data_IF_460880961012
#
_entry.id   IF_460880961012
#
_cell.length_a   1.000
_cell.length_b   1.000
_cell.length_c   1.000
_cell.angle_alpha   90.00
_cell.angle_beta   90.00
_cell.angle_gamma   90.00
#
_symmetry.space_group_name_H-M   'P 1'
#
loop_
_entity.id
_entity.type
_entity.pdbx_description
1 polymer ?
#
# COMPACT_ATOMS: atom_id res chain seq x y z
N UNK A 1 37.16 -46.03 -58.28
CA UNK A 1 36.28 -45.77 -57.13
C UNK A 1 36.35 -44.31 -56.83
N UNK A 2 34.71 -43.61 -56.76
CA UNK A 2 34.98 -42.24 -56.89
C UNK A 2 34.18 -41.75 -55.39
N UNK A 3 34.78 -41.08 -54.97
CA UNK A 3 34.08 -40.79 -53.45
C UNK A 3 33.94 -39.54 -53.62
N UNK A 4 32.20 -39.07 -53.75
CA UNK A 4 31.50 -38.35 -53.58
C UNK A 4 31.72 -37.44 -51.77
N UNK A 5 32.02 -35.89 -52.27
CA UNK A 5 32.47 -34.86 -51.20
C UNK A 5 30.92 -34.48 -51.13
N UNK A 6 30.41 -34.40 -49.57
CA UNK A 6 29.14 -34.03 -49.43
C UNK A 6 28.76 -32.92 -48.97
N UNK A 7 28.81 -31.88 -49.18
CA UNK A 7 29.02 -30.53 -49.09
C UNK A 7 27.60 -30.09 -47.89
N UNK A 8 27.74 -30.16 -46.65
CA UNK A 8 26.90 -29.62 -45.87
C UNK A 8 26.39 -28.24 -45.07
N UNK A 9 25.53 -27.66 -45.97
CA UNK A 9 25.49 -26.14 -45.82
C UNK A 9 24.87 -25.66 -44.50
N UNK A 10 25.50 -24.97 -43.52
CA UNK A 10 25.25 -24.48 -42.18
C UNK A 10 24.31 -23.24 -43.04
N UNK A 11 23.23 -23.37 -42.36
CA UNK A 11 22.35 -21.80 -41.90
C UNK A 11 22.87 -21.71 -40.72
N UNK A 12 23.16 -20.66 -40.82
CA UNK A 12 23.55 -19.53 -39.49
C UNK A 12 22.25 -18.97 -39.56
N UNK A 13 21.45 -19.06 -38.00
CA UNK A 13 20.29 -18.57 -37.69
C UNK A 13 20.83 -16.92 -37.50
N UNK A 14 20.32 -16.22 -37.81
CA UNK A 14 20.91 -15.03 -37.21
C UNK A 14 19.75 -14.56 -36.17
N UNK A 15 19.99 -15.15 -34.76
CA UNK A 15 19.08 -14.60 -33.44
C UNK A 15 19.01 -13.02 -33.41
N UNK A 16 17.70 -12.29 -33.83
CA UNK A 16 17.56 -10.95 -33.61
C UNK A 16 17.04 -11.02 -32.18
N UNK A 17 18.08 -10.39 -31.19
CA UNK A 17 18.04 -10.10 -30.20
C UNK A 17 17.11 -8.64 -30.29
N UNK A 18 16.37 -9.01 -30.14
CA UNK A 18 15.23 -7.76 -29.96
C UNK A 18 15.60 -6.86 -28.06
N UNK A 19 15.89 -5.76 -28.09
CA UNK A 19 16.61 -5.44 -26.70
C UNK A 19 15.02 -5.49 -26.17
N UNK A 20 14.56 -6.16 -25.16
CA UNK A 20 12.92 -5.40 -24.07
C UNK A 20 13.74 -4.60 -23.45
N UNK A 21 13.03 -3.60 -24.31
CA UNK A 21 13.21 -1.63 -23.81
C UNK A 21 12.04 -1.88 -22.64
N UNK A 22 12.44 -2.39 -21.17
CA UNK A 22 11.99 -2.51 -19.89
C UNK A 22 11.79 -0.77 -19.52
N UNK A 23 10.27 -0.37 -20.18
CA UNK A 23 9.78 0.79 -19.82
C UNK A 23 10.04 0.75 -18.14
N UNK A 24 11.20 1.16 -17.68
CA UNK A 24 11.22 1.21 -16.28
C UNK A 24 10.46 2.64 -15.96
N UNK A 25 9.18 2.85 -15.53
CA UNK A 25 8.28 3.65 -15.93
C UNK A 25 8.97 4.82 -14.52
N UNK A 26 9.07 6.51 -14.83
CA UNK A 26 9.96 7.16 -14.43
C UNK A 26 9.09 7.52 -13.35
N UNK A 27 9.61 7.48 -11.90
CA UNK A 27 9.06 7.64 -10.80
C UNK A 27 9.60 9.03 -10.19
N UNK A 28 10.60 9.44 -10.94
CA UNK A 28 10.98 11.00 -10.53
C UNK A 28 10.24 12.14 -10.45
N UNK A 29 9.05 11.95 -10.43
CA UNK A 29 7.93 12.87 -10.28
C UNK A 29 7.34 12.95 -8.50
N UNK A 30 7.38 11.91 -8.06
CA UNK A 30 7.76 11.63 -6.64
C UNK A 30 8.77 12.06 -5.83
N UNK A 31 8.47 13.73 -5.10
CA UNK A 31 9.62 14.60 -4.48
C UNK A 31 10.09 13.52 -3.05
N UNK A 32 11.52 13.55 -2.60
CA UNK A 32 11.67 13.12 -1.75
C UNK A 32 11.42 13.82 -0.19
N UNK A 33 11.15 13.35 0.82
CA UNK A 33 10.85 14.29 2.11
C UNK A 33 11.30 13.08 3.20
N UNK A 34 11.44 14.00 4.30
CA UNK A 34 11.47 13.39 5.50
C UNK A 34 11.22 13.95 6.87
N UNK A 35 10.39 12.92 7.57
CA UNK A 35 9.86 13.68 8.80
C UNK A 35 10.78 13.21 9.94
N UNK A 36 11.63 14.43 10.73
CA UNK A 36 12.44 13.92 11.55
C UNK A 36 11.39 14.33 12.87
N UNK A 37 11.86 13.17 13.99
CA UNK A 37 11.33 13.95 15.16
C UNK A 37 12.94 13.50 16.28
N UNK A 38 12.06 13.99 17.67
CA UNK A 38 13.38 13.67 18.54
C UNK A 38 14.74 12.50 18.26
N UNK A 39 13.58 11.60 17.84
CA UNK A 39 14.37 10.16 17.89
C UNK A 39 14.34 8.98 16.78
N UNK A 40 13.19 9.54 15.97
CA UNK A 40 12.77 9.03 14.28
C UNK A 40 12.54 9.62 13.23
N UNK A 41 13.13 9.39 12.47
CA UNK A 41 13.37 9.89 11.01
C UNK A 41 12.64 8.86 10.03
N UNK A 42 11.28 9.25 9.63
CA UNK A 42 10.30 9.03 8.71
C UNK A 42 10.69 8.93 7.02
N UNK A 43 11.69 8.61 6.37
CA UNK A 43 11.82 8.99 4.51
C UNK A 43 10.00 9.09 3.92
N UNK A 44 9.98 9.56 3.36
CA UNK A 44 8.54 9.41 2.43
C UNK A 44 8.98 9.92 0.95
N UNK A 45 8.04 9.66 0.13
CA UNK A 45 8.08 10.15 -1.93
C UNK A 45 6.62 10.90 -1.06
N UNK A 46 6.82 11.95 -1.81
CA UNK A 46 5.81 12.49 -2.27
C UNK A 46 4.78 12.93 -3.72
N UNK A 47 3.82 12.68 -4.06
CA UNK A 47 3.57 12.84 -5.95
C UNK A 47 2.58 14.43 -5.65
N UNK A 48 2.63 15.31 -5.95
CA UNK A 48 1.48 16.39 -5.66
C UNK A 48 0.65 16.22 -7.19
N UNK A 49 -0.83 17.11 -6.95
CA UNK A 49 -1.24 16.89 -8.15
C UNK A 49 -0.61 17.52 -9.52
N UNK A 50 -0.90 17.13 -10.92
CA UNK A 50 -0.38 18.23 -12.48
C UNK A 50 -1.13 19.46 -11.74
N UNK A 51 -0.40 20.56 -12.11
CA UNK A 51 -1.07 21.73 -12.12
C UNK A 51 -0.85 22.19 -10.59
N UNK A 52 -0.54 21.65 -9.40
CA UNK A 52 -0.09 22.12 -7.88
C UNK A 52 -0.51 23.53 -8.00
N UNK A 53 -1.64 23.79 -7.09
CA UNK A 53 -1.48 25.04 -6.87
C UNK A 53 -1.52 25.24 -5.22
N UNK A 54 -0.52 26.07 -4.33
CA UNK A 54 -0.65 25.81 -3.01
C UNK A 54 -1.97 26.46 -2.14
N UNK A 55 -2.50 27.85 -2.70
CA UNK A 55 -3.54 28.19 -2.67
C UNK A 55 -4.69 27.41 -2.76
N UNK A 56 -4.71 26.12 -3.28
CA UNK A 56 -6.26 24.94 -3.68
C UNK A 56 -5.78 24.11 -1.98
N UNK A 57 -6.71 23.40 -1.66
CA UNK A 57 -7.28 22.25 -1.44
C UNK A 57 -6.97 21.07 -2.19
N UNK A 58 -6.07 19.69 -1.56
CA UNK A 58 -6.35 18.54 -1.99
C UNK A 58 -6.68 17.33 -1.34
N UNK A 59 -7.23 16.51 -1.50
CA UNK A 59 -7.22 15.23 -0.68
C UNK A 59 -5.47 14.74 -0.49
N UNK A 60 -5.28 14.10 0.73
CA UNK A 60 -4.47 13.40 0.80
C UNK A 60 -4.33 11.61 1.03
N UNK A 61 -3.21 11.01 0.51
CA UNK A 61 -3.55 9.57 0.52
C UNK A 61 -2.04 9.04 0.90
N UNK A 62 -2.32 8.32 1.90
CA UNK A 62 -1.12 8.08 2.36
C UNK A 62 -1.14 5.94 1.90
N UNK A 63 0.00 5.57 1.67
CA UNK A 63 0.04 4.74 0.70
C UNK A 63 1.12 3.83 1.66
N UNK A 64 0.64 2.67 2.62
CA UNK A 64 1.84 2.08 3.42
C UNK A 64 2.33 0.75 2.69
N UNK A 65 3.81 0.60 2.62
CA UNK A 65 4.13 -0.56 1.38
C UNK A 65 4.01 -2.24 2.71
N UNK A 66 4.74 -2.53 2.18
CA UNK A 66 4.85 -4.16 3.07
C UNK A 66 6.40 -4.64 3.23
N UNK A 67 6.30 -5.00 3.87
CA UNK A 67 7.82 -5.54 4.88
C UNK A 67 8.84 -5.68 3.89
N UNK A 68 8.49 -5.92 2.70
CA UNK A 68 9.92 -6.25 1.22
C UNK A 68 10.39 -4.51 1.36
N UNK A 69 9.85 -3.57 1.56
CA UNK A 69 10.33 -2.24 1.27
C UNK A 69 10.66 -1.56 2.42
N UNK A 70 10.81 -2.06 3.22
CA UNK A 70 11.73 -1.56 5.01
C UNK A 70 12.73 -0.64 4.44
N UNK A 71 13.61 0.11 5.26
CA UNK A 71 14.81 0.63 4.33
C UNK A 71 14.45 2.40 5.16
N UNK A 72 16.00 2.83 4.38
CA UNK A 72 16.22 4.10 4.49
C UNK A 72 16.54 5.27 3.33
N UNK A 73 16.32 4.17 2.28
CA UNK A 73 16.86 4.46 0.60
C UNK A 73 15.81 5.93 0.22
N UNK A 74 14.88 5.71 0.56
CA UNK A 74 13.62 6.87 0.42
C UNK A 74 13.57 6.26 -1.04
N UNK A 75 13.07 4.77 -1.55
CA UNK A 75 13.32 4.34 -2.90
C UNK A 75 12.30 3.32 -3.04
N UNK A 76 12.60 2.25 -1.89
CA UNK A 76 11.71 1.15 -1.74
C UNK A 76 10.04 1.05 -1.76
N UNK A 77 9.98 2.11 -0.87
CA UNK A 77 8.99 2.29 -0.76
C UNK A 77 7.56 2.40 -2.18
N UNK A 78 8.75 3.03 -3.06
CA UNK A 78 7.37 2.78 -4.44
C UNK A 78 7.29 1.92 -5.10
N UNK A 79 7.63 0.55 -4.96
CA UNK A 79 7.55 -0.82 -5.47
C UNK A 79 6.53 -0.98 -5.95
N UNK A 80 5.23 -1.08 -5.29
CA UNK A 80 4.20 -0.85 -5.16
C UNK A 80 3.23 0.07 -5.01
N UNK A 81 2.42 -0.25 -6.04
CA UNK A 81 1.08 0.88 -6.30
C UNK A 81 1.73 2.22 -6.74
N UNK A 82 2.65 3.02 -6.71
CA UNK A 82 2.97 4.25 -7.17
C UNK A 82 2.96 4.25 -8.34
N UNK A 83 2.69 2.94 -9.12
CA UNK A 83 2.55 3.27 -11.03
C UNK A 83 1.14 4.02 -10.82
N UNK A 84 0.28 3.44 -10.02
CA UNK A 84 -1.38 3.55 -10.23
C UNK A 84 -1.97 4.87 -10.02
N UNK A 85 -1.11 5.64 -9.12
CA UNK A 85 -1.05 7.44 -8.60
C UNK A 85 -0.15 7.96 -10.29
N UNK A 86 0.20 7.38 -11.24
CA UNK A 86 0.71 8.36 -12.14
C UNK A 86 0.31 8.32 -13.18
N UNK A 87 -0.54 7.36 -13.38
CA UNK A 87 -1.29 7.04 -14.60
C UNK A 87 -2.67 8.16 -15.10
N UNK A 88 -2.06 8.95 -16.22
CA UNK A 88 -2.86 9.88 -16.40
C UNK A 88 -4.09 10.34 -16.33
N UNK A 89 -4.73 9.19 -16.75
CA UNK A 89 -6.24 9.28 -16.31
C UNK A 89 -6.71 9.51 -14.95
N UNK A 90 -5.71 8.45 -14.02
CA UNK A 90 -6.55 8.72 -12.92
C UNK A 90 -5.71 9.87 -12.29
N UNK A 91 -4.49 10.73 -12.45
CA UNK A 91 -3.71 11.40 -11.89
C UNK A 91 -4.54 12.63 -12.43
N UNK A 92 -5.57 12.72 -13.46
CA UNK A 92 -5.78 14.25 -14.02
C UNK A 92 -7.48 14.11 -13.65
N UNK A 93 -7.84 13.11 -12.99
CA UNK A 93 -9.47 12.52 -12.88
C UNK A 93 -9.66 12.82 -11.56
N UNK A 94 -8.67 12.34 -10.26
CA UNK A 94 -8.40 12.21 -8.99
C UNK A 94 -6.98 13.26 -8.11
N UNK A 95 -7.30 14.32 -8.98
CA UNK A 95 -5.86 15.12 -8.05
C UNK A 95 -6.04 14.98 -6.07
N UNK A 96 -4.88 14.72 -6.42
CA UNK A 96 -4.70 14.60 -5.09
C UNK A 96 -3.14 14.52 -4.64
N UNK A 97 -2.59 14.71 -3.42
CA UNK A 97 -1.55 14.71 -2.98
C UNK A 97 -1.24 12.87 -2.24
N UNK A 98 -0.29 12.31 -2.94
CA UNK A 98 0.25 10.60 -2.29
C UNK A 98 1.21 11.13 -1.70
N UNK A 99 1.41 10.15 -1.06
CA UNK A 99 2.68 9.82 0.22
C UNK A 99 3.00 8.66 0.93
N UNK A 100 4.09 8.12 0.06
CA UNK A 100 4.51 6.66 0.39
C UNK A 100 4.91 6.77 1.51
N UNK A 101 5.33 6.52 3.13
CA UNK A 101 6.22 6.52 4.30
C UNK A 101 7.12 5.54 3.92
N UNK A 102 8.04 5.36 3.82
CA UNK A 102 9.55 4.18 4.34
C UNK A 102 9.61 3.78 5.80
N UNK A 103 8.86 2.94 6.42
CA UNK A 103 9.06 2.01 7.63
C UNK A 103 10.61 1.77 7.60
N UNK A 104 11.16 2.02 8.70
CA UNK A 104 12.98 1.66 8.65
C UNK A 104 12.70 -0.19 9.07
N UNK A 105 14.36 -0.29 8.98
CA UNK A 105 14.32 -1.59 8.76
C UNK A 105 14.09 -2.93 9.66
N UNK A 106 14.00 -2.22 10.69
CA UNK A 106 13.74 -2.74 11.62
C UNK A 106 12.52 -2.61 12.62
N UNK A 107 11.82 -1.75 11.66
CA UNK A 107 10.39 -1.30 11.95
C UNK A 107 9.00 -1.97 11.55
N UNK A 108 7.93 -1.87 12.25
CA UNK A 108 7.03 -2.32 11.97
C UNK A 108 5.56 -1.58 11.95
N UNK A 109 4.71 -1.20 11.10
CA UNK A 109 3.25 -0.19 10.91
C UNK A 109 2.38 -0.61 12.14
N UNK A 110 2.30 -2.43 12.59
CA UNK A 110 1.53 -2.64 13.70
C UNK A 110 2.31 -3.55 14.19
N UNK A 111 1.08 -3.40 15.63
CA UNK A 111 1.34 -4.07 16.91
C UNK A 111 1.33 -5.89 16.24
N UNK A 112 2.14 -6.50 15.62
CA UNK A 112 1.76 -7.69 15.49
C UNK A 112 3.14 -8.94 15.76
N UNK A 113 2.93 -9.83 16.55
CA UNK A 113 4.05 -10.99 16.62
C UNK A 113 3.48 -11.89 15.63
N UNK A 114 5.12 -12.16 15.07
CA UNK A 114 4.97 -12.96 13.66
C UNK A 114 6.24 -14.02 14.39
N UNK A 115 5.86 -15.61 14.63
CA UNK A 115 6.45 -16.49 14.40
C UNK A 115 6.63 -17.46 13.30
N UNK A 116 7.70 -17.56 12.76
CA UNK A 116 8.08 -18.48 12.04
C UNK A 116 8.48 -20.23 12.04
N UNK A 117 7.87 -21.27 11.73
CA UNK A 117 8.52 -22.42 12.02
C UNK A 117 8.32 -23.20 11.27
N UNK A 118 9.14 -23.83 10.37
CA UNK A 118 9.45 -24.66 9.48
C UNK A 118 8.65 -24.48 8.30
N UNK A 119 8.69 -23.33 8.15
CA UNK A 119 8.09 -22.13 6.99
C UNK A 119 6.72 -21.76 7.29
N UNK A 120 6.49 -22.21 8.09
CA UNK A 120 5.11 -21.41 8.51
C UNK A 120 5.02 -20.39 9.46
N UNK A 121 4.26 -19.47 9.02
CA UNK A 121 4.06 -18.04 9.61
C UNK A 121 2.84 -18.15 10.39
N UNK A 122 3.15 -17.67 11.96
CA UNK A 122 1.67 -17.85 12.55
C UNK A 122 1.81 -16.13 13.23
N UNK A 123 0.75 -15.25 12.92
CA UNK A 123 0.36 -14.09 13.45
C UNK A 123 -0.48 -14.00 14.34
N UNK A 124 -0.16 -13.22 15.43
CA UNK A 124 -0.86 -13.09 16.86
C UNK A 124 -1.03 -11.18 16.74
N UNK A 125 -2.27 -10.70 16.31
CA UNK A 125 -2.41 -9.45 16.25
C UNK A 125 -2.38 -9.10 17.48
N UNK A 126 -2.29 -8.17 18.19
CA UNK A 126 -2.32 -7.21 19.87
C UNK A 126 -3.28 -6.35 19.53
N UNK A 127 -4.49 -6.42 20.57
CA UNK A 127 -5.34 -5.82 20.90
C UNK A 127 -4.81 -4.34 21.66
N UNK A 128 -5.11 -3.18 20.99
CA UNK A 128 -4.26 -2.14 21.65
C UNK A 128 -3.17 -2.14 21.58
N UNK A 129 -2.76 -1.92 22.78
CA UNK A 129 -1.41 -1.59 22.84
C UNK A 129 -0.55 -0.04 22.46
N UNK A 130 0.43 0.21 23.10
CA UNK A 130 1.24 1.62 22.48
C UNK A 130 1.76 1.68 20.81
N UNK A 131 2.15 2.28 19.94
CA UNK A 131 2.39 2.48 18.30
C UNK A 131 3.73 1.81 19.02
N UNK A 132 4.02 1.34 17.61
CA UNK A 132 5.87 0.66 17.79
C UNK A 132 6.26 2.71 17.13
N UNK A 133 7.59 2.23 16.79
CA UNK A 133 8.42 3.21 16.73
C UNK A 133 7.96 3.85 15.49
N UNK A 134 8.33 3.10 14.52
CA UNK A 134 7.60 3.09 12.86
C UNK A 134 6.20 3.73 12.70
N UNK A 135 5.12 3.14 13.83
CA UNK A 135 3.56 3.66 13.67
C UNK A 135 3.93 5.04 14.29
N UNK A 136 4.72 5.61 14.88
CA UNK A 136 4.69 6.70 15.79
C UNK A 136 5.14 7.73 14.93
N UNK A 137 6.20 7.59 14.34
CA UNK A 137 6.82 8.26 13.17
C UNK A 137 5.49 8.42 11.79
N UNK A 138 4.93 7.63 11.58
CA UNK A 138 3.95 7.40 10.84
C UNK A 138 3.02 8.65 11.54
N UNK A 139 2.66 8.66 12.65
CA UNK A 139 1.44 9.72 13.31
C UNK A 139 2.04 11.04 13.44
N UNK A 140 3.24 11.03 13.70
CA UNK A 140 3.82 12.65 13.36
C UNK A 140 4.15 12.74 11.76
N UNK A 141 4.36 12.13 10.70
CA UNK A 141 4.01 12.76 9.43
C UNK A 141 2.84 13.21 9.23
N UNK A 142 1.61 12.42 9.50
CA UNK A 142 0.17 12.11 9.43
C UNK A 142 0.05 13.55 9.68
N UNK A 143 0.69 14.25 10.73
CA UNK A 143 0.19 15.28 11.94
C UNK A 143 1.07 16.09 10.65
N UNK A 144 1.82 16.33 10.49
CA UNK A 144 2.59 17.94 9.99
C UNK A 144 1.94 17.63 8.56
N UNK A 145 1.34 16.78 7.83
CA UNK A 145 1.30 16.77 6.56
C UNK A 145 -0.67 17.63 7.17
N UNK A 146 -1.46 17.11 7.69
CA UNK A 146 -2.59 17.81 7.94
C UNK A 146 -2.66 19.22 8.45
N UNK A 147 -1.56 19.72 8.66
CA UNK A 147 -0.90 21.32 9.32
C UNK A 147 -0.76 22.09 7.55
N UNK A 148 -0.37 21.44 6.60
CA UNK A 148 -0.47 22.13 5.60
C UNK A 148 -1.75 22.74 4.97
N UNK A 149 -1.95 23.82 4.33
CA UNK A 149 -2.88 25.07 4.00
C UNK A 149 -3.31 23.87 3.35
N UNK A 150 -2.46 23.42 2.05
CA UNK A 150 -3.42 22.86 0.68
C UNK A 150 -3.60 21.66 1.01
N UNK A 151 -3.90 20.80 2.22
CA UNK A 151 -4.68 19.65 2.39
C UNK A 151 -6.06 19.67 2.82
N UNK A 152 -7.00 19.12 2.26
CA UNK A 152 -8.44 18.97 2.50
C UNK A 152 -8.25 18.11 3.51
N UNK A 153 -8.71 18.59 4.78
CA UNK A 153 -8.37 17.71 6.22
C UNK A 153 -10.16 17.06 6.48
N UNK A 154 -10.84 17.23 5.13
CA UNK A 154 -11.86 16.56 5.14
C UNK A 154 -12.19 15.24 4.15
N UNK A 155 -10.73 15.56 3.27
CA UNK A 155 -10.05 14.38 2.51
C UNK A 155 -9.09 13.37 2.50
N UNK A 156 -9.20 13.09 3.44
CA UNK A 156 -8.06 12.15 3.98
C UNK A 156 -7.95 10.87 3.81
N UNK A 157 -7.48 10.13 3.09
CA UNK A 157 -6.91 8.55 3.06
C UNK A 157 -6.18 7.80 3.46
N UNK A 158 -5.95 6.48 3.93
CA UNK A 158 -4.49 5.59 3.93
C UNK A 158 -5.17 4.12 3.81
N UNK A 159 -4.11 3.61 2.98
CA UNK A 159 -3.92 2.47 2.23
C UNK A 159 -2.98 1.56 2.38
N UNK A 160 -2.96 -0.07 2.50
CA UNK A 160 -1.27 -0.22 2.08
C UNK A 160 -1.76 -1.64 1.97
N UNK A 161 -0.39 -2.19 1.39
CA UNK A 161 -0.39 -4.39 1.31
C UNK A 161 0.56 -4.47 2.55
N UNK A 162 0.23 -6.05 2.83
CA UNK A 162 0.58 -6.95 3.62
C UNK A 162 1.04 -6.67 5.03
N UNK A 163 2.35 -6.11 5.11
CA UNK A 163 2.50 -5.17 6.82
C UNK A 163 2.05 -3.60 6.18
N UNK A 164 1.56 -3.13 5.56
CA UNK A 164 0.86 -1.84 5.47
C UNK A 164 -0.42 -1.81 4.98
N UNK A 165 -1.18 -2.97 5.01
CA UNK A 165 -2.58 -3.44 5.18
C UNK A 165 -2.66 -3.66 6.47
N UNK A 166 -1.83 -4.22 7.50
CA UNK A 166 -1.72 -4.62 9.07
C UNK A 166 -1.54 -2.58 9.70
N UNK A 167 -0.75 -2.38 8.89
CA UNK A 167 -0.55 -0.60 9.16
C UNK A 167 -2.06 0.35 9.34
N UNK A 168 -2.68 -0.20 7.98
CA UNK A 168 -4.02 1.12 7.92
C UNK A 168 -4.87 0.38 8.87
N UNK A 169 -5.10 -0.50 9.48
CA UNK A 169 -5.55 -1.13 10.63
C UNK A 169 -5.86 -0.48 11.79
N UNK A 170 -3.94 -0.73 12.24
CA UNK A 170 -3.21 -0.07 12.99
C UNK A 170 -3.58 1.58 13.34
N UNK A 171 -3.64 2.15 12.34
CA UNK A 171 -3.27 3.35 12.18
C UNK A 171 -5.46 4.45 12.20
N UNK A 172 -6.09 3.62 11.79
CA UNK A 172 -7.28 3.56 12.00
C UNK A 172 -7.55 3.84 13.54
N UNK A 173 -7.63 2.73 13.86
CA UNK A 173 -7.15 2.14 15.79
C UNK A 173 -7.00 3.59 16.44
N UNK A 174 -5.57 3.90 15.66
CA UNK A 174 -5.44 5.20 16.86
C UNK A 174 -5.82 6.46 16.24
N UNK A 175 -6.09 6.86 15.23
CA UNK A 175 -6.73 7.85 14.22
C UNK A 175 -8.33 7.97 13.87
N UNK A 176 -9.03 7.15 14.50
CA UNK A 176 -10.40 7.03 13.74
C UNK A 176 -11.14 8.06 13.21
N UNK A 177 -11.33 9.09 13.69
CA UNK A 177 -11.73 10.73 13.44
C UNK A 177 -11.21 11.65 12.28
N UNK A 178 -9.97 11.08 11.23
CA UNK A 178 -8.74 11.59 10.94
C UNK A 178 -9.18 11.27 8.94
N UNK A 179 -9.59 10.00 8.94
CA UNK A 179 -9.23 9.15 7.73
C UNK A 179 -10.93 9.56 6.80
N UNK A 180 -11.44 9.73 6.18
CA UNK A 180 -12.80 9.82 5.57
C UNK A 180 -12.52 8.23 4.72
N UNK A 181 -11.80 7.68 4.41
CA UNK A 181 -12.36 6.04 4.20
C UNK A 181 -10.87 5.83 3.81
N UNK A 182 -10.35 3.89 4.17
CA UNK A 182 -8.96 3.46 3.93
C UNK A 182 -9.20 2.02 2.66
N UNK A 183 -8.22 1.71 2.54
CA UNK A 183 -8.16 0.58 1.30
C UNK A 183 -7.00 -0.48 2.60
N UNK A 184 -7.49 -1.86 2.33
CA UNK A 184 -6.13 -2.74 3.72
C UNK A 184 -6.14 -3.81 2.50
N UNK A 185 -4.43 -4.38 1.74
CA UNK A 185 -4.65 -5.36 1.19
C UNK A 185 -4.00 -6.25 1.74
N UNK A 186 -3.99 -7.44 1.72
CA UNK A 186 -3.62 -9.07 2.27
C UNK A 186 -3.29 -8.73 3.64
N UNK A 187 -4.59 -7.45 4.41
CA UNK A 187 -3.33 -7.30 6.05
C UNK A 187 -4.36 -8.33 6.92
N UNK A 188 -4.00 -7.58 8.35
CA UNK A 188 -4.96 -8.29 9.23
C UNK A 188 -4.76 -7.49 10.36
N UNK A 189 -5.93 -7.50 11.83
CA UNK A 189 -5.85 -7.05 13.10
C UNK A 189 -6.37 -7.64 13.92
N UNK A 190 -6.12 -7.37 15.11
CA UNK A 190 -6.98 -8.31 15.85
C UNK A 190 -8.93 -7.86 16.10
N UNK A 191 -9.86 -8.79 16.61
CA UNK A 191 -11.33 -8.70 16.20
C UNK A 191 -11.62 -7.66 16.57
N UNK A 192 -10.90 -7.33 18.58
CA UNK A 192 -11.56 -6.55 19.07
C UNK A 192 -11.02 -5.34 18.71
N UNK A 193 -10.28 -4.54 18.53
CA UNK A 193 -9.62 -3.66 17.19
C UNK A 193 -11.06 -2.95 16.32
N UNK A 194 -11.85 -3.49 15.75
CA UNK A 194 -12.41 -2.90 14.98
C UNK A 194 -13.85 -2.13 15.41
N UNK A 195 -13.90 -1.97 16.68
CA UNK A 195 -15.25 -1.36 17.30
C UNK A 195 -14.89 -0.29 17.44
N UNK A 196 -13.39 0.46 17.70
CA UNK A 196 -12.72 1.76 17.23
C UNK A 196 -13.11 2.02 15.90
N UNK A 197 -13.16 1.91 14.85
CA UNK A 197 -13.24 2.40 13.46
C UNK A 197 -14.42 1.93 12.67
N UNK A 198 -14.98 1.12 12.89
CA UNK A 198 -16.20 0.41 12.51
C UNK A 198 -17.33 1.33 11.58
N UNK A 199 -18.15 2.21 12.30
CA UNK A 199 -18.70 2.94 12.47
C UNK A 199 -18.11 4.39 11.73
N UNK A 200 -16.91 4.49 11.84
CA UNK A 200 -16.40 5.64 11.76
C UNK A 200 -15.44 6.23 10.14
N UNK A 201 -14.97 5.06 9.67
CA UNK A 201 -14.27 4.98 8.52
C UNK A 201 -14.69 3.81 7.60
N UNK A 202 -15.09 4.50 6.58
CA UNK A 202 -15.88 3.05 5.03
C UNK A 202 -14.09 2.59 5.26
N UNK A 203 -14.50 1.22 4.61
CA UNK A 203 -13.09 0.46 4.57
C UNK A 203 -13.24 -0.08 3.53
N UNK A 204 -12.51 -0.82 2.31
CA UNK A 204 -12.74 -1.37 1.56
C UNK A 204 -11.18 -2.25 1.75
N UNK A 205 -11.47 -3.52 1.84
CA UNK A 205 -10.52 -4.98 1.99
C UNK A 205 -10.21 -5.85 1.05
N UNK A 206 -9.40 -6.02 0.71
CA UNK A 206 -8.59 -6.83 -0.53
C UNK A 206 -7.63 -7.46 -0.24
N UNK A 207 -7.85 -9.22 -0.71
CA UNK A 207 -7.07 -10.28 -0.19
C UNK A 207 -7.16 -11.25 -1.33
N UNK A 208 -5.74 -12.01 -1.38
CA UNK A 208 -6.23 -13.22 -2.87
C UNK A 208 -6.37 -14.53 -1.89
N UNK A 209 -7.22 -15.24 -2.08
CA UNK A 209 -7.90 -16.81 -2.24
C UNK A 209 -6.54 -17.44 -1.72
N UNK A 210 -5.45 -17.32 -2.30
CA UNK A 210 -4.76 -18.48 -2.24
C UNK A 210 -3.12 -18.19 -1.79
N UNK A 211 -3.19 -16.86 -1.10
CA UNK A 211 -2.23 -15.90 -0.41
C UNK A 211 -1.96 -17.01 1.08
N UNK A 212 -0.56 -17.69 1.11
CA UNK A 212 -0.02 -18.78 1.63
C UNK A 212 1.30 -18.18 2.64
N UNK A 213 1.20 -16.63 2.31
CA UNK A 213 2.16 -15.42 3.34
C UNK A 213 1.12 -15.46 4.15
N UNK A 214 -0.04 -14.47 4.36
CA UNK A 214 -0.89 -14.17 5.34
C UNK A 214 -1.76 -15.01 4.74
N UNK A 215 -2.70 -15.61 5.29
CA UNK A 215 -3.83 -16.37 5.32
C UNK A 215 -5.28 -15.31 4.86
N UNK A 216 -5.80 -15.44 4.20
CA UNK A 216 -6.55 -14.67 3.84
C UNK A 216 -8.38 -14.52 4.82
N UNK A 217 -7.63 -15.52 5.88
CA UNK A 217 -8.99 -15.76 6.90
C UNK A 217 -8.34 -14.66 7.85
N UNK A 218 -7.12 -13.74 8.17
CA UNK A 218 -7.27 -12.57 8.52
C UNK A 218 -8.19 -11.57 8.09
N UNK A 219 -8.04 -11.52 7.02
CA UNK A 219 -8.80 -10.16 6.17
C UNK A 219 -10.57 -10.59 6.36
N UNK A 220 -11.04 -12.15 6.00
CA UNK A 220 -12.03 -12.29 6.60
C UNK A 220 -12.32 -12.08 7.50
N UNK A 221 -12.51 -12.49 8.71
CA UNK A 221 -12.20 -12.33 10.56
C UNK A 221 -12.60 -11.05 10.68
N UNK A 222 -11.76 -9.67 10.07
CA UNK A 222 -11.47 -8.30 10.17
C UNK A 222 -13.09 -8.01 9.24
N UNK A 223 -13.39 -8.23 8.28
CA UNK A 223 -14.42 -8.04 7.77
C UNK A 223 -15.94 -8.41 8.58
N UNK A 224 -15.99 -9.60 9.02
CA UNK A 224 -17.16 -10.21 9.96
C UNK A 224 -16.51 -9.13 11.34
N UNK A 225 -15.59 -8.96 12.21
CA UNK A 225 -15.14 -7.70 13.11
C UNK A 225 -16.08 -6.85 12.86
N UNK A 226 -15.77 -6.43 11.68
CA UNK A 226 -16.28 -4.39 11.97
C UNK A 226 -17.65 -4.76 11.37
N UNK A 227 -18.24 -5.71 10.62
CA UNK A 227 -19.83 -5.57 10.73
C UNK A 227 -20.75 -6.17 11.50
N UNK A 228 -20.04 -7.00 12.39
CA UNK A 228 -20.48 -6.82 14.29
C UNK A 228 -20.18 -5.40 14.91
N UNK A 229 -19.49 -5.12 14.61
CA UNK A 229 -19.30 -3.78 15.33
C UNK A 229 -20.48 -2.49 14.54
N UNK A 230 -21.02 -2.56 13.90
CA UNK A 230 -21.92 -1.82 12.83
C UNK A 230 -21.47 -1.24 11.71
N UNK A 231 -20.12 -1.34 11.59
CA UNK A 231 -19.31 -0.98 10.26
C UNK A 231 -20.37 -1.81 8.98
N UNK A 232 -19.61 -1.40 7.47
CA UNK A 232 -20.00 -2.11 5.93
C UNK A 232 -19.11 -1.98 5.30
N UNK A 233 -17.75 -2.53 6.06
CA UNK A 233 -16.54 -2.77 4.82
C UNK A 233 -17.00 -3.66 3.70
N UNK A 234 -16.05 -2.60 2.79
CA UNK A 234 -16.49 -3.66 1.33
C UNK A 234 -15.70 -4.84 0.80
N UNK A 235 -15.35 -5.63 0.59
CA UNK A 235 -14.96 -7.03 0.72
C UNK A 235 -14.28 -7.32 -0.76
N UNK A 236 -13.24 -7.22 -1.39
CA UNK A 236 -13.02 -8.13 -2.68
C UNK A 236 -11.95 -9.47 -2.26
N UNK A 237 -11.88 -10.57 -2.85
CA UNK A 237 -11.27 -11.88 -2.42
C UNK A 237 -11.52 -12.24 -4.08
N UNK A 238 -9.80 -12.61 -3.97
CA UNK A 238 -9.41 -12.49 -5.58
C UNK A 238 -9.21 -13.71 -5.60
N UNK A 239 -9.94 -14.63 -6.35
CA UNK A 239 -9.71 -16.20 -6.67
C UNK A 239 -8.79 -17.00 -6.74
N UNK A 240 -7.49 -16.51 -7.61
CA UNK A 240 -6.62 -17.01 -8.24
C UNK A 240 -5.72 -15.96 -7.55
N UNK A 241 -5.43 -14.66 -6.57
CA UNK A 241 -4.12 -14.24 -6.50
C UNK A 241 -3.97 -15.22 -5.34
N UNK A 242 -1.98 -15.04 -5.22
CA UNK A 242 -2.03 -14.81 -3.72
C UNK A 242 -1.24 -14.26 -2.67
N UNK A 243 0.24 -13.89 -2.51
CA UNK A 243 0.00 -12.92 -1.69
C UNK A 243 -0.01 -11.76 -2.49
N UNK A 244 0.47 -12.07 -3.92
CA UNK A 244 0.55 -10.50 -4.77
C UNK A 244 -0.65 -9.88 -4.75
N UNK A 245 -1.82 -10.03 -4.27
CA UNK A 245 -2.84 -9.38 -4.32
C UNK A 245 -3.19 -7.86 -4.87
N UNK A 246 -2.33 -7.55 -4.24
CA UNK A 246 -2.22 -5.92 -4.31
C UNK A 246 -1.95 -5.12 -5.85
N UNK A 247 -1.46 -6.74 -6.98
CA UNK A 247 -1.24 -5.80 -8.16
C UNK A 247 -2.88 -5.53 -8.92
N UNK A 248 -3.77 -6.83 -8.65
CA UNK A 248 -4.85 -6.52 -8.73
C UNK A 248 -6.06 -5.34 -7.55
N UNK A 249 -5.39 -5.13 -6.78
CA UNK A 249 -5.87 -4.33 -5.99
C UNK A 249 -5.52 -2.91 -6.42
N UNK A 250 -4.78 -2.39 -7.15
CA UNK A 250 -3.88 -1.15 -7.44
C UNK A 250 -4.37 -0.87 -9.09
N UNK A 251 -4.88 -2.34 -9.39
CA UNK A 251 -5.73 -2.19 -10.78
C UNK A 251 -7.19 -1.69 -10.53
N UNK A 252 -7.77 -2.21 -9.11
CA UNK A 252 -9.37 -2.11 -9.10
C UNK A 252 -10.02 -0.58 -9.80
N UNK A 253 -10.27 -0.73 -10.94
CA UNK A 253 -10.96 0.86 -11.30
C UNK A 253 -11.90 2.02 -10.48
N UNK A 254 -12.61 0.22 -9.69
CA UNK A 254 -13.47 1.82 -9.02
C UNK A 254 -12.87 2.05 -7.21
N UNK A 255 -11.60 1.48 -7.32
CA UNK A 255 -10.87 2.04 -6.14
C UNK A 255 -10.66 3.41 -5.54
N UNK A 256 -10.27 4.30 -6.97
CA UNK A 256 -10.25 5.89 -6.87
C UNK A 256 -11.56 6.53 -6.52
N UNK A 257 -12.67 5.93 -7.78
CA UNK A 257 -14.02 6.84 -7.37
C UNK A 257 -14.48 6.67 -6.02
N UNK A 258 -14.35 5.13 -5.71
CA UNK A 258 -14.80 4.87 -4.31
C UNK A 258 -14.08 5.35 -2.97
N UNK A 259 -12.80 5.72 -3.10
CA UNK A 259 -12.11 6.83 -1.84
C UNK A 259 -12.43 7.96 -2.26
N UNK A 260 -12.76 8.43 -3.68
CA UNK A 260 -13.11 9.91 -3.61
C UNK A 260 -14.75 10.91 -3.47
N UNK A 261 -15.36 9.26 -3.19
CA UNK A 261 -16.76 9.03 -2.82
C UNK A 261 -16.87 9.65 -1.24
N UNK A 262 -15.92 9.65 -1.03
CA UNK A 262 -16.08 10.00 0.90
C UNK A 262 -15.25 10.86 1.09
N UNK A 263 -16.10 11.61 2.54
CA UNK A 263 -15.72 12.71 2.61
C UNK A 263 -15.96 12.73 4.15
N UNK A 264 -15.09 13.14 4.79
CA UNK A 264 -15.86 13.64 7.03
C UNK A 264 -16.65 14.76 7.08
#
# INVERSE_FOLDING_TARGET
MTVKKLFIKGIFGLCLLFPFLSNAQDLSAFDRGSYISKNDTIPYRILFPRNFDATKKYPLILVLHGAGERGNDNQAELTHGAKSFLDNDSHAKYPAIVVFPQCPKDGWWSNVIIKADSGKYTWTFIEGGKPTTAMKGLLGLTAQLLDKPFVDKHRVYVGGLSMGGMGTFEILRRKPDVFAAAFAICGGDNTLNAKIYAKKVPLWIFHGAKDNVVPPEHSIVMVDAIKAAGGDPKFTLYPNDGHDSWNDAFAEPELMPWLFSHKK
#
